data_IF_908271790360
#
_entry.id   IF_908271790360
#
_cell.length_a   1.000
_cell.length_b   1.000
_cell.length_c   1.000
_cell.angle_alpha   90.00
_cell.angle_beta   90.00
_cell.angle_gamma   90.00
#
_symmetry.space_group_name_H-M   'P 1'
#
loop_
_entity.id
_entity.type
_entity.pdbx_description
1 polymer ?
#
# COMPACT_ATOMS: atom_id res chain seq x y z
N UNK A 1 12.19 35.10 38.55
CA UNK A 1 11.01 34.69 38.99
C UNK A 1 10.10 34.70 37.43
N UNK A 2 9.52 33.67 36.56
CA UNK A 2 9.03 32.62 37.16
C UNK A 2 9.20 31.61 36.47
N UNK A 3 8.48 30.45 37.12
CA UNK A 3 9.31 28.58 37.59
C UNK A 3 9.27 27.95 35.99
N UNK A 4 10.00 27.53 36.61
CA UNK A 4 10.06 25.60 35.76
C UNK A 4 9.14 24.93 35.14
N UNK A 5 7.82 24.70 34.20
CA UNK A 5 7.89 23.54 33.92
C UNK A 5 8.03 22.66 33.25
N UNK A 6 8.68 21.30 34.04
CA UNK A 6 9.51 20.27 33.51
C UNK A 6 7.68 19.49 33.55
N UNK A 7 7.29 19.69 32.26
CA UNK A 7 6.02 18.04 32.62
C UNK A 7 5.48 18.41 30.99
N UNK A 8 5.93 16.79 29.58
CA UNK A 8 6.09 15.47 30.34
C UNK A 8 6.45 15.01 29.38
N UNK A 9 7.17 14.22 29.16
CA UNK A 9 7.91 13.15 28.10
C UNK A 9 6.97 12.12 27.76
N UNK A 10 6.31 12.35 26.39
CA UNK A 10 6.02 11.55 25.38
C UNK A 10 6.20 12.18 24.35
N UNK A 11 7.62 12.29 24.16
CA UNK A 11 7.90 12.42 22.72
C UNK A 11 7.65 11.62 21.71
N UNK A 12 6.57 11.21 21.00
CA UNK A 12 5.77 10.69 20.33
C UNK A 12 6.96 11.10 18.79
N UNK A 13 7.66 9.48 18.66
CA UNK A 13 8.85 9.77 17.73
C UNK A 13 7.79 10.84 15.94
N UNK A 14 8.86 12.34 15.81
CA UNK A 14 8.22 12.65 14.78
C UNK A 14 9.04 12.48 13.33
N UNK A 15 8.91 12.15 12.72
CA UNK A 15 9.63 12.30 11.43
C UNK A 15 9.85 13.52 10.81
N UNK A 16 11.20 14.13 10.75
CA UNK A 16 11.76 14.97 10.86
C UNK A 16 11.18 15.49 8.95
N UNK A 17 11.60 14.71 8.08
CA UNK A 17 11.81 14.61 6.62
C UNK A 17 11.62 13.54 6.09
N UNK A 18 10.76 13.74 4.92
CA UNK A 18 10.66 12.70 3.97
C UNK A 18 12.11 12.19 2.67
N UNK A 19 12.84 13.57 2.74
CA UNK A 19 13.87 13.13 2.47
C UNK A 19 13.48 13.50 0.68
N UNK A 20 12.52 13.74 -0.04
CA UNK A 20 12.00 13.71 -1.19
C UNK A 20 11.45 15.24 -1.27
N UNK A 21 12.00 15.99 -2.31
CA UNK A 21 11.65 17.62 -2.34
C UNK A 21 10.44 17.62 -2.91
N UNK A 22 9.23 18.52 -2.42
CA UNK A 22 7.81 18.89 -2.54
C UNK A 22 7.56 17.98 -1.66
N UNK A 23 7.43 16.85 -1.03
CA UNK A 23 6.57 15.63 -0.11
C UNK A 23 7.19 16.17 1.16
N UNK A 24 6.24 16.76 1.99
CA UNK A 24 6.37 17.61 3.19
C UNK A 24 5.33 16.54 4.43
N UNK A 25 6.28 16.12 5.12
CA UNK A 25 6.41 15.13 6.17
C UNK A 25 4.24 15.80 6.69
N UNK A 26 3.31 14.92 6.99
CA UNK A 26 2.29 14.64 7.91
C UNK A 26 2.20 13.75 8.73
N UNK A 27 2.48 14.82 10.31
CA UNK A 27 2.55 14.22 11.49
C UNK A 27 0.99 12.96 11.54
N UNK A 28 0.12 13.61 11.22
CA UNK A 28 -0.95 12.84 11.35
C UNK A 28 -1.60 11.60 10.12
N UNK A 29 -0.24 11.14 9.85
CA UNK A 29 -0.63 10.42 8.62
C UNK A 29 -1.54 8.96 8.84
N UNK A 30 -1.34 8.37 9.92
CA UNK A 30 -2.08 7.17 9.94
C UNK A 30 -3.90 7.88 9.76
N UNK A 31 -4.45 8.49 10.60
CA UNK A 31 -6.04 9.21 10.56
C UNK A 31 -5.92 9.71 9.08
N UNK A 32 -5.69 10.19 8.43
CA UNK A 32 -5.80 10.82 6.56
C UNK A 32 -5.40 9.90 5.79
N UNK A 33 -4.31 8.39 5.82
CA UNK A 33 -4.62 7.56 5.40
C UNK A 33 -5.87 6.20 5.77
N UNK A 34 -6.40 6.03 6.65
CA UNK A 34 -7.67 5.53 6.61
C UNK A 34 -9.19 6.99 6.38
N UNK A 35 -9.03 7.96 6.59
CA UNK A 35 -9.98 8.27 5.80
C UNK A 35 -9.83 8.49 4.76
N UNK A 36 -8.98 8.69 3.93
CA UNK A 36 -8.87 8.16 2.30
C UNK A 36 -9.28 6.96 2.13
N UNK A 37 -8.63 6.01 2.39
CA UNK A 37 -8.89 5.12 2.28
C UNK A 37 -10.45 4.20 2.39
N UNK A 38 -10.75 4.48 3.20
CA UNK A 38 -12.22 4.94 3.86
C UNK A 38 -13.18 5.58 2.59
N UNK A 39 -13.08 6.85 2.17
CA UNK A 39 -13.45 7.25 0.86
C UNK A 39 -13.42 6.61 -0.23
N UNK A 40 -12.00 5.96 -0.14
CA UNK A 40 -11.95 5.17 -1.74
C UNK A 40 -12.56 3.71 -1.60
N UNK A 41 -12.86 3.16 -0.76
CA UNK A 41 -13.55 1.77 -0.95
C UNK A 41 -15.25 2.50 -0.83
N UNK A 42 -15.67 3.41 -0.55
CA UNK A 42 -16.97 3.88 -0.68
C UNK A 42 -17.19 4.97 -2.37
N UNK A 43 -16.39 5.03 -2.82
CA UNK A 43 -16.40 5.82 -4.35
C UNK A 43 -16.51 4.53 -5.19
N UNK A 44 -15.95 3.48 -5.16
CA UNK A 44 -15.14 2.69 -5.65
C UNK A 44 -16.15 1.78 -6.06
N UNK A 45 -17.05 1.77 -5.18
CA UNK A 45 -18.74 0.82 -5.02
C UNK A 45 -19.53 1.60 -6.64
N UNK A 46 -19.13 2.75 -6.93
CA UNK A 46 -20.04 3.01 -8.28
C UNK A 46 -19.82 2.51 -9.48
N UNK A 47 -18.34 1.93 -9.22
CA UNK A 47 -17.84 0.97 -10.56
C UNK A 47 -18.30 -0.58 -10.70
N UNK A 48 -18.78 -1.02 -11.66
CA UNK A 48 -19.32 -2.40 -11.97
C UNK A 48 -18.25 -3.14 -10.87
N UNK A 49 -18.84 -4.27 -10.29
CA UNK A 49 -18.37 -5.64 -9.64
C UNK A 49 -16.77 -6.63 -10.67
N UNK A 50 -17.65 -6.90 -11.73
CA UNK A 50 -17.01 -7.39 -12.46
C UNK A 50 -15.93 -7.07 -13.02
N UNK A 51 -15.46 -5.94 -13.55
CA UNK A 51 -14.13 -4.78 -13.56
C UNK A 51 -13.22 -5.09 -13.06
N UNK A 52 -11.72 -5.47 -13.65
CA UNK A 52 -10.53 -6.16 -12.88
C UNK A 52 -9.88 -4.89 -11.86
N UNK A 53 -10.66 -3.66 -12.82
CA UNK A 53 -9.91 -2.26 -11.69
C UNK A 53 -10.71 -1.94 -10.34
N UNK A 54 -12.27 -2.77 -10.19
CA UNK A 54 -12.66 -2.20 -8.95
C UNK A 54 -12.24 -3.32 -8.23
N UNK A 55 -12.20 -5.15 -8.77
CA UNK A 55 -11.43 -6.33 -7.89
C UNK A 55 -9.58 -5.61 -7.51
N UNK A 56 -8.81 -5.21 -8.13
CA UNK A 56 -7.68 -4.90 -7.63
C UNK A 56 -7.90 -3.44 -6.39
N UNK A 57 -8.79 -2.18 -6.84
CA UNK A 57 -8.53 -1.06 -6.08
C UNK A 57 -8.86 -2.04 -4.46
N UNK A 58 -10.35 -2.82 -4.55
CA UNK A 58 -11.01 -3.13 -2.86
C UNK A 58 -10.05 -4.37 -2.48
N UNK A 59 -8.69 -4.93 -3.09
CA UNK A 59 -7.81 -6.03 -2.87
C UNK A 59 -6.69 -5.12 -1.86
N UNK A 60 -6.37 -4.30 -2.63
CA UNK A 60 -5.01 -3.41 -1.83
C UNK A 60 -5.33 -2.54 -0.99
N UNK A 61 -6.23 -1.59 -1.40
CA UNK A 61 -6.87 -0.53 -0.30
C UNK A 61 -7.71 -1.08 0.99
N UNK A 62 -8.31 -2.35 0.66
CA UNK A 62 -8.56 -2.95 2.13
C UNK A 62 -7.13 -3.39 2.94
N UNK A 63 -6.23 -4.02 1.96
CA UNK A 63 -5.30 -4.52 2.84
C UNK A 63 -4.48 -3.33 3.46
N UNK A 64 -4.50 -2.43 2.74
CA UNK A 64 -3.49 -1.28 3.28
C UNK A 64 -4.41 -0.12 4.94
N UNK A 65 -5.71 -0.35 4.43
CA UNK A 65 -6.70 0.02 5.32
C UNK A 65 -6.67 -0.99 6.58
N UNK A 66 -6.70 -2.04 6.45
CA UNK A 66 -6.17 -2.90 7.61
C UNK A 66 -4.90 -2.85 8.28
N UNK A 67 -3.84 -3.10 7.90
CA UNK A 67 -2.77 -2.52 8.23
C UNK A 67 -2.61 -1.46 9.15
N UNK A 68 -3.16 0.18 8.62
CA UNK A 68 -3.17 1.04 9.20
C UNK A 68 -3.95 1.62 10.08
N UNK A 69 -4.68 0.33 10.69
CA UNK A 69 -5.97 -0.06 11.74
C UNK A 69 -4.89 -0.66 12.64
N UNK A 70 -4.26 -1.78 12.54
CA UNK A 70 -3.91 -2.55 13.42
C UNK A 70 -2.69 -1.86 13.93
N UNK A 71 -1.91 -1.46 13.22
CA UNK A 71 -0.40 -0.17 13.21
C UNK A 71 -0.74 1.13 14.04
N UNK A 72 -0.09 1.62 15.06
CA UNK A 72 0.27 3.20 15.47
C UNK A 72 0.99 4.13 14.91
N UNK A 73 1.86 3.36 14.67
CA UNK A 73 3.55 3.93 14.75
C UNK A 73 3.74 3.64 12.83
N UNK A 74 4.12 4.69 12.47
CA UNK A 74 4.21 5.16 10.84
C UNK A 74 5.30 4.05 10.43
N UNK A 75 6.52 4.35 11.41
CA UNK A 75 8.08 3.06 10.95
C UNK A 75 7.51 1.73 10.40
N UNK A 76 6.13 1.03 11.64
CA UNK A 76 5.90 0.04 11.94
C UNK A 76 4.70 -0.07 10.57
N UNK A 77 4.12 0.93 10.07
CA UNK A 77 3.00 0.70 8.68
C UNK A 77 4.09 0.45 7.57
N UNK A 78 4.86 1.32 7.21
CA UNK A 78 5.72 1.82 6.27
C UNK A 78 6.79 0.14 5.95
N UNK A 79 6.62 -0.64 7.37
CA UNK A 79 7.98 -1.87 7.37
C UNK A 79 6.82 -3.38 6.45
N UNK A 80 5.72 -3.03 7.73
CA UNK A 80 4.33 -3.74 6.95
C UNK A 80 4.17 -3.97 6.09
N UNK A 81 4.18 -2.60 4.97
CA UNK A 81 3.15 -2.43 3.65
C UNK A 81 4.24 -2.46 2.47
N UNK A 82 5.93 -2.34 3.02
CA UNK A 82 6.69 -2.16 2.00
C UNK A 82 6.68 -1.63 1.06
N UNK A 83 5.96 -0.60 0.93
CA UNK A 83 5.47 0.42 -0.27
C UNK A 83 5.39 2.02 0.13
N UNK A 84 7.02 1.76 0.07
CA UNK A 84 7.46 3.34 -0.13
C UNK A 84 6.99 4.19 1.45
N UNK A 85 6.96 5.10 1.62
CA UNK A 85 6.86 6.13 2.84
C UNK A 85 5.05 6.53 2.82
N UNK A 86 4.81 6.46 4.17
CA UNK A 86 3.40 7.04 4.49
C UNK A 86 3.22 8.09 3.84
N UNK A 87 3.82 9.18 3.29
CA UNK A 87 3.80 10.53 2.49
C UNK A 87 3.17 10.25 1.32
N UNK A 88 3.60 9.28 0.75
CA UNK A 88 3.71 8.81 -0.57
C UNK A 88 2.55 8.37 -1.13
N UNK A 89 2.11 7.18 0.01
CA UNK A 89 0.53 6.20 0.37
C UNK A 89 -0.24 7.16 0.01
N UNK A 90 -0.01 8.27 0.85
CA UNK A 90 -1.21 9.82 0.62
C UNK A 90 -1.25 10.19 -0.39
N UNK A 91 -0.87 10.30 -1.06
CA UNK A 91 -0.24 10.91 -2.32
C UNK A 91 -1.04 10.11 -3.97
N UNK A 92 -0.69 8.88 -3.61
CA UNK A 92 -1.30 7.73 -3.90
C UNK A 92 -2.16 7.31 -3.54
N UNK A 93 -2.93 7.41 -2.98
CA UNK A 93 -4.45 7.35 -2.04
C UNK A 93 -5.31 8.57 -2.51
N UNK A 94 -5.26 9.71 -2.73
CA UNK A 94 -5.40 11.10 -2.96
C UNK A 94 -5.49 10.99 -5.15
N UNK A 95 -4.43 10.44 -5.19
CA UNK A 95 -4.67 10.23 -6.96
C UNK A 95 -5.47 9.05 -7.50
N UNK A 96 -5.48 7.80 -6.14
CA UNK A 96 -6.81 6.99 -6.61
C UNK A 96 -8.09 7.65 -6.57
N UNK A 97 -8.37 8.18 -5.58
CA UNK A 97 -9.76 8.95 -5.44
C UNK A 97 -10.14 10.00 -6.37
N UNK A 98 -8.82 10.74 -7.30
CA UNK A 98 -8.90 11.55 -8.43
C UNK A 98 -9.39 10.25 -9.70
N UNK A 99 -8.34 9.66 -10.08
CA UNK A 99 -8.56 8.69 -10.99
C UNK A 99 -9.99 7.96 -10.79
N UNK A 100 -10.88 7.64 -9.44
CA UNK A 100 -11.80 7.03 -9.90
C UNK A 100 -13.36 7.91 -9.75
N UNK A 101 -12.84 9.36 -9.73
CA UNK A 101 -13.50 9.99 -10.01
C UNK A 101 -13.91 10.28 -11.79
N UNK A 102 -12.69 10.45 -12.23
CA UNK A 102 -12.52 10.56 -14.02
C UNK A 102 -13.13 8.78 -14.54
N UNK A 103 -12.81 8.05 -13.41
CA UNK A 103 -13.37 6.32 -14.42
C UNK A 103 -14.98 6.68 -14.14
N UNK A 104 -15.46 7.31 -13.38
CA UNK A 104 -17.19 7.22 -13.20
C UNK A 104 -17.46 8.25 -14.29
N UNK A 105 -16.72 9.43 -14.48
CA UNK A 105 -17.06 10.01 -15.80
C UNK A 105 -17.33 9.68 -16.79
N UNK A 106 -16.28 9.22 -17.22
CA UNK A 106 -15.82 8.55 -18.64
C UNK A 106 -16.28 7.13 -19.01
N UNK A 107 -16.58 6.32 -17.83
CA UNK A 107 -17.27 5.16 -17.81
C UNK A 107 -16.47 4.05 -18.67
N UNK A 108 -14.86 3.65 -18.99
CA UNK A 108 -14.23 2.93 -19.84
C UNK A 108 -14.74 1.46 -19.61
N UNK A 109 -15.61 1.11 -19.26
CA UNK A 109 -16.11 -0.49 -19.00
C UNK A 109 -16.95 -0.94 -19.81
N UNK A 110 -16.68 -2.23 -20.08
CA UNK A 110 -17.26 -3.20 -21.00
C UNK A 110 -16.56 -3.73 -22.03
N UNK A 111 -16.08 -4.60 -22.82
CA UNK A 111 -15.84 -4.77 -24.23
C UNK A 111 -16.55 -5.06 -25.45
N UNK A 112 -16.76 -4.32 -26.18
CA UNK A 112 -17.42 -4.71 -27.90
C UNK A 112 -17.11 -6.31 -28.35
N UNK A 113 -17.97 -6.65 -28.36
CA UNK A 113 -18.40 -7.94 -29.26
C UNK A 113 -17.29 -7.67 -30.19
N UNK A 114 -17.31 -6.48 -30.78
CA UNK A 114 -16.19 -6.81 -31.97
C UNK A 114 -15.03 -6.48 -31.46
N UNK A 115 -14.38 -6.46 -30.44
CA UNK A 115 -13.09 -6.19 -29.72
C UNK A 115 -12.28 -6.87 -30.63
N UNK A 116 -11.27 -6.45 -31.35
CA UNK A 116 -9.90 -7.56 -31.27
C UNK A 116 -8.52 -6.74 -30.69
N UNK A 117 -8.33 -7.43 -30.09
CA UNK A 117 -6.63 -7.10 -29.13
C UNK A 117 -5.66 -8.46 -29.53
N UNK A 118 -4.71 -7.42 -30.36
CA UNK A 118 -3.66 -8.16 -30.72
C UNK A 118 -2.58 -7.68 -30.25
N UNK A 119 -2.35 -9.42 -29.41
CA UNK A 119 -0.88 -9.50 -28.16
C UNK A 119 0.34 -9.92 -29.45
N UNK A 120 1.18 -8.89 -29.54
CA UNK A 120 2.25 -8.87 -30.29
C UNK A 120 3.58 -9.50 -29.45
N UNK A 121 4.04 -10.56 -29.26
CA UNK A 121 5.19 -10.94 -28.18
C UNK A 121 6.05 -10.89 -29.53
N UNK A 122 7.12 -10.74 -28.50
CA UNK A 122 8.67 -10.82 -29.28
C UNK A 122 9.26 -11.25 -28.32
N UNK A 123 9.95 -12.38 -28.13
CA UNK A 123 10.89 -13.42 -27.34
C UNK A 123 12.14 -12.97 -27.77
N UNK A 124 12.86 -12.48 -28.63
CA UNK A 124 14.07 -11.87 -28.60
C UNK A 124 14.79 -10.99 -27.75
N UNK A 125 16.04 -12.50 -27.10
CA UNK A 125 16.74 -11.83 -26.16
C UNK A 125 17.48 -10.39 -25.75
N UNK A 126 16.70 -9.67 -24.77
CA UNK A 126 17.67 -8.36 -24.62
C UNK A 126 18.87 -8.18 -24.63
N UNK A 127 19.94 -8.01 -25.00
CA UNK A 127 21.51 -7.92 -24.22
C UNK A 127 21.62 -7.68 -23.46
N UNK A 128 22.46 -8.22 -22.59
CA UNK A 128 22.78 -7.73 -21.44
C UNK A 128 23.45 -5.83 -20.65
N UNK A 129 23.86 -5.39 -22.53
CA UNK A 129 24.53 -3.92 -21.66
C UNK A 129 23.18 -3.28 -22.13
N UNK A 130 22.25 -3.33 -22.82
CA UNK A 130 21.25 -2.68 -22.72
C UNK A 130 20.43 -2.34 -21.90
N UNK A 131 20.19 -0.87 -21.08
CA UNK A 131 19.34 -0.56 -19.93
C UNK A 131 18.30 -1.71 -19.69
N UNK A 132 18.34 -2.52 -18.79
CA UNK A 132 16.91 -3.03 -18.42
C UNK A 132 16.34 -2.96 -16.96
N UNK A 133 15.13 -2.43 -16.93
CA UNK A 133 14.60 -2.27 -15.33
C UNK A 133 14.69 -3.49 -14.44
N UNK A 134 15.23 -3.33 -13.42
CA UNK A 134 15.81 -4.89 -12.98
C UNK A 134 14.95 -4.45 -11.29
N UNK A 135 14.06 -5.28 -10.80
CA UNK A 135 13.42 -4.87 -9.92
C UNK A 135 14.88 -5.44 -8.80
N UNK A 136 14.32 -4.39 -7.23
CA UNK A 136 15.25 -4.40 -6.52
C UNK A 136 15.19 -6.02 -6.00
N UNK A 137 16.42 -6.60 -4.74
CA UNK A 137 16.52 -7.50 -4.52
C UNK A 137 15.87 -8.10 -3.31
N UNK A 138 14.80 -8.83 -3.62
CA UNK A 138 13.76 -8.81 -2.40
C UNK A 138 14.26 -9.23 -0.66
N UNK A 139 13.27 -9.18 -0.41
CA UNK A 139 13.96 -8.61 1.43
C UNK A 139 14.48 -10.20 1.54
N UNK A 140 15.33 -10.81 2.53
CA UNK A 140 15.99 -11.83 3.23
C UNK A 140 14.82 -12.87 3.25
N UNK A 141 14.04 -11.95 4.25
CA UNK A 141 12.64 -12.87 5.01
C UNK A 141 11.96 -13.55 3.99
N UNK A 142 11.69 -12.67 2.65
CA UNK A 142 11.09 -13.99 1.40
C UNK A 142 11.38 -14.73 1.17
N UNK A 143 12.99 -14.78 1.30
CA UNK A 143 13.41 -16.27 1.06
C UNK A 143 13.79 -16.96 1.81
N UNK A 144 13.54 -16.67 3.20
CA UNK A 144 13.36 -17.83 4.51
C UNK A 144 12.29 -18.57 4.75
N UNK A 145 11.27 -17.46 4.08
CA UNK A 145 9.82 -18.01 3.94
C UNK A 145 9.58 -19.00 3.20
N UNK A 146 9.70 -18.67 1.50
CA UNK A 146 9.89 -19.24 0.53
C UNK A 146 10.62 -20.54 0.43
N UNK A 147 11.72 -20.73 1.07
CA UNK A 147 12.74 -21.81 1.48
C UNK A 147 11.84 -22.86 2.81
N UNK A 148 11.20 -22.11 3.81
CA UNK A 148 10.61 -22.97 4.75
C UNK A 148 9.09 -23.44 4.29
N UNK A 149 8.14 -22.96 3.74
CA UNK A 149 7.15 -23.32 2.34
C UNK A 149 7.60 -24.59 1.57
N UNK A 150 8.73 -24.31 1.07
CA UNK A 150 9.44 -25.25 -0.04
C UNK A 150 9.76 -27.00 0.98
N UNK A 151 10.34 -26.32 1.90
CA UNK A 151 10.89 -27.89 2.57
C UNK A 151 9.60 -28.56 3.57
N UNK A 152 8.42 -27.80 3.55
CA UNK A 152 7.28 -28.34 4.06
C UNK A 152 7.22 -28.57 5.18
N UNK A 153 8.51 -27.80 6.43
CA UNK A 153 8.35 -27.67 7.67
C UNK A 153 7.42 -26.37 8.32
N UNK A 154 5.79 -27.01 8.40
CA UNK A 154 5.04 -26.69 9.21
C UNK A 154 5.39 -26.06 10.60
N UNK A 155 5.82 -25.62 11.08
CA UNK A 155 5.81 -24.67 12.25
C UNK A 155 4.91 -24.16 12.10
N UNK A 156 4.06 -24.27 13.21
CA UNK A 156 2.52 -23.75 13.53
C UNK A 156 3.52 -22.84 14.51
N UNK A 157 3.18 -21.75 14.13
CA UNK A 157 3.02 -20.32 15.34
C UNK A 157 2.10 -18.88 15.20
N UNK A 158 0.82 -19.67 14.86
CA UNK A 158 -0.24 -18.72 14.85
C UNK A 158 -0.19 -18.54 16.81
N UNK A 159 0.52 -17.64 17.14
CA UNK A 159 0.29 -17.12 18.37
C UNK A 159 -1.25 -17.25 19.08
N UNK A 160 -1.66 -18.66 19.66
CA UNK A 160 -3.07 -18.35 20.30
C UNK A 160 -2.95 -17.20 21.46
N UNK A 161 -3.47 -15.99 21.69
CA UNK A 161 -3.81 -15.05 22.54
C UNK A 161 -4.88 -15.84 23.39
N UNK A 162 -4.49 -16.63 24.32
CA UNK A 162 -5.43 -16.91 25.62
C UNK A 162 -6.61 -15.34 25.85
N UNK A 163 -8.05 -15.90 25.72
CA UNK A 163 -8.53 -15.08 25.93
C UNK A 163 -9.32 -15.34 27.64
N UNK A 164 -8.19 -15.14 28.62
CA UNK A 164 -9.27 -15.21 30.11
C UNK A 164 -10.30 -14.23 29.90
N UNK A 165 -11.48 -14.76 29.73
CA UNK A 165 -13.29 -14.52 30.53
C UNK A 165 -14.00 -15.07 30.27
#
# INVERSE_FOLDING_TARGET
>A
MFLRAVARPLMARVKQTTGIVGLDVVPNAREVLIGLYSKTLNEIKAVPEDEGYRKAVESFTSHRLKVCQEEEDWEDIEKKLGCGQVEELIEEAQDELKLISLMNEWKPWGVPDDYECEVIENDAPVPKHVPLHRPPPLPTEFHKTLESLQSGKDTAAISSGESKA
#
